data_IF_240476326259
#
_entry.id   IF_240476326259
#
_cell.length_a   1.000
_cell.length_b   1.000
_cell.length_c   1.000
_cell.angle_alpha   90.00
_cell.angle_beta   90.00
_cell.angle_gamma   90.00
#
_symmetry.space_group_name_H-M   'P 1'
#
loop_
_entity.id
_entity.type
_entity.pdbx_description
1 polymer ?
#
# COMPACT_ATOMS: atom_id res chain seq x y z
N UNK A 1 1.76 30.51 -39.62
CA UNK A 1 1.31 31.86 -39.09
C UNK A 1 1.34 32.32 -37.62
N UNK A 2 2.17 32.93 -37.35
CA UNK A 2 3.06 33.34 -35.85
C UNK A 2 2.05 32.79 -34.45
N UNK A 3 0.87 33.46 -34.73
CA UNK A 3 -0.15 32.87 -34.10
C UNK A 3 -0.26 31.43 -33.64
N UNK A 4 -0.52 30.71 -34.63
CA UNK A 4 -0.41 29.30 -34.20
C UNK A 4 0.75 28.54 -33.40
N UNK A 5 2.11 29.54 -33.92
CA UNK A 5 3.10 29.21 -32.87
C UNK A 5 3.11 29.21 -31.24
N UNK A 6 2.36 30.35 -30.72
CA UNK A 6 2.45 30.94 -29.54
C UNK A 6 1.34 30.16 -29.01
N UNK A 7 0.19 29.91 -29.90
CA UNK A 7 -0.82 29.25 -29.14
C UNK A 7 -0.51 27.14 -28.71
N UNK A 8 0.53 26.56 -29.99
CA UNK A 8 1.07 25.60 -29.28
C UNK A 8 1.88 25.81 -28.51
N UNK A 9 2.91 27.10 -28.45
CA UNK A 9 3.49 27.00 -26.78
C UNK A 9 3.23 27.14 -25.78
N UNK A 10 1.73 27.87 -25.84
CA UNK A 10 1.26 28.10 -24.23
C UNK A 10 0.35 26.84 -24.35
N UNK A 11 -0.20 26.09 -25.40
CA UNK A 11 -0.91 24.68 -24.80
C UNK A 11 0.06 23.51 -23.98
N UNK A 12 1.64 23.62 -24.99
CA UNK A 12 2.47 22.67 -24.20
C UNK A 12 2.82 23.54 -22.32
N UNK A 13 2.82 24.46 -22.26
CA UNK A 13 3.23 24.96 -21.01
C UNK A 13 1.96 24.80 -20.21
N UNK A 14 0.55 24.89 -20.29
CA UNK A 14 -0.64 24.77 -19.61
C UNK A 14 -0.67 22.88 -19.44
N UNK A 15 -0.04 21.79 -20.57
CA UNK A 15 -0.12 20.73 -20.22
C UNK A 15 0.74 20.03 -19.78
N UNK A 16 2.32 20.59 -19.34
CA UNK A 16 3.64 20.37 -18.11
C UNK A 16 2.32 20.92 -16.91
N UNK A 17 2.25 22.32 -16.72
CA UNK A 17 1.40 22.33 -15.90
C UNK A 17 0.63 21.49 -15.07
N UNK A 18 -0.63 21.33 -16.10
CA UNK A 18 -1.23 20.00 -15.24
C UNK A 18 -0.67 18.61 -15.34
N UNK A 19 0.56 18.26 -15.81
CA UNK A 19 0.90 17.24 -15.57
C UNK A 19 1.59 16.80 -13.85
N UNK A 20 2.63 18.30 -13.60
CA UNK A 20 2.81 18.76 -12.24
C UNK A 20 2.02 18.78 -11.40
N UNK A 21 0.45 19.27 -11.30
CA UNK A 21 -0.17 19.43 -10.53
C UNK A 21 -0.58 18.04 -10.41
N UNK A 22 -0.84 17.03 -11.47
CA UNK A 22 -1.53 15.57 -11.31
C UNK A 22 -0.68 14.80 -9.98
N UNK A 23 1.14 15.22 -10.35
CA UNK A 23 1.69 14.47 -9.45
C UNK A 23 2.03 14.88 -8.39
N UNK A 24 1.98 16.62 -7.94
CA UNK A 24 1.73 16.95 -6.44
C UNK A 24 0.25 16.66 -5.78
N UNK A 25 -0.79 16.12 -6.56
CA UNK A 25 -1.89 15.82 -6.11
C UNK A 25 -2.06 14.32 -5.15
N UNK A 26 -1.35 13.43 -6.04
CA UNK A 26 -0.89 12.19 -6.12
C UNK A 26 -0.08 12.07 -4.69
N UNK A 27 1.22 12.64 -4.67
CA UNK A 27 2.30 12.66 -3.49
C UNK A 27 1.33 13.32 -2.50
N UNK A 28 0.22 14.33 -2.19
CA UNK A 28 -0.61 14.57 -1.29
C UNK A 28 -1.32 13.29 -0.77
N UNK A 29 -1.70 12.90 -1.18
CA UNK A 29 -2.53 11.58 -0.94
C UNK A 29 -1.54 10.86 -0.29
N UNK A 30 -1.04 9.96 -1.17
CA UNK A 30 0.42 9.19 -0.51
C UNK A 30 0.61 9.53 0.67
N UNK A 31 1.05 10.69 1.05
CA UNK A 31 1.75 11.16 2.19
C UNK A 31 0.56 11.17 3.16
N UNK A 32 -0.77 11.92 3.26
CA UNK A 32 -1.75 11.38 3.54
C UNK A 32 -2.42 9.77 4.38
N UNK A 33 -1.99 8.77 3.55
CA UNK A 33 -2.08 7.72 3.67
C UNK A 33 -1.02 6.92 4.78
N UNK A 34 -0.02 7.90 4.72
CA UNK A 34 1.43 7.45 5.48
C UNK A 34 1.26 8.00 6.79
N UNK A 35 0.29 8.73 7.39
CA UNK A 35 0.02 9.47 8.59
C UNK A 35 1.13 9.96 9.55
N UNK A 36 1.84 10.66 8.49
CA UNK A 36 3.54 11.39 9.00
C UNK A 36 2.74 12.90 9.84
N UNK A 37 3.77 12.93 11.07
CA UNK A 37 3.62 14.23 12.25
C UNK A 37 4.74 14.73 11.13
N UNK A 38 4.55 16.26 11.00
CA UNK A 38 5.14 16.97 10.38
C UNK A 38 5.24 18.10 11.09
N UNK A 39 6.60 18.81 11.56
CA UNK A 39 6.92 19.68 12.08
C UNK A 39 7.97 20.51 11.74
N UNK A 40 7.58 22.21 11.76
CA UNK A 40 7.93 23.00 10.41
C UNK A 40 8.64 24.09 11.55
N UNK A 41 9.81 24.16 10.90
CA UNK A 41 11.26 25.23 11.80
C UNK A 41 11.51 26.41 10.88
N UNK A 42 11.67 27.11 11.42
CA UNK A 42 11.96 28.31 10.21
C UNK A 42 13.35 27.70 9.15
N UNK A 43 14.41 26.67 9.33
CA UNK A 43 15.06 26.12 8.40
C UNK A 43 15.53 24.69 7.83
N UNK A 44 13.99 24.23 8.46
CA UNK A 44 13.61 22.61 7.70
C UNK A 44 12.28 22.27 8.08
N UNK A 45 11.93 21.06 7.62
CA UNK A 45 10.79 20.43 7.90
C UNK A 45 11.19 19.02 8.26
N UNK A 46 10.34 18.67 9.68
CA UNK A 46 10.52 17.39 10.20
C UNK A 46 9.33 16.64 9.73
N UNK A 47 9.76 15.21 9.67
CA UNK A 47 8.51 14.79 9.58
C UNK A 47 8.67 13.00 10.16
N UNK A 48 8.05 12.46 10.87
CA UNK A 48 8.09 11.58 11.91
C UNK A 48 7.31 10.62 11.17
N UNK A 49 6.70 9.06 11.64
CA UNK A 49 5.78 8.07 11.10
C UNK A 49 5.94 7.45 12.49
N UNK A 50 4.99 7.22 13.23
CA UNK A 50 5.12 6.38 14.53
C UNK A 50 3.82 4.98 13.91
N UNK A 51 4.75 3.73 13.62
CA UNK A 51 4.22 2.71 13.66
C UNK A 51 3.89 1.77 14.63
N UNK A 52 2.82 1.13 14.86
CA UNK A 52 2.43 0.23 16.39
C UNK A 52 2.55 -1.03 15.37
N UNK A 53 3.23 -2.11 15.35
CA UNK A 53 3.60 -3.10 14.96
C UNK A 53 3.21 -4.58 16.06
N UNK A 54 2.36 -5.19 16.14
CA UNK A 54 2.12 -6.52 16.34
C UNK A 54 2.39 -7.66 15.78
N UNK A 55 3.68 -7.83 16.43
CA UNK A 55 4.49 -9.48 15.45
C UNK A 55 3.53 -10.77 15.82
N UNK A 56 2.00 -10.78 17.12
CA UNK A 56 1.68 -12.02 16.73
C UNK A 56 1.04 -12.30 15.17
N UNK A 57 0.55 -11.85 14.40
CA UNK A 57 0.12 -12.13 13.27
C UNK A 57 1.65 -13.00 12.39
N UNK A 58 2.51 -12.30 12.90
CA UNK A 58 4.08 -13.12 11.50
C UNK A 58 4.54 -14.10 12.59
N UNK A 59 3.98 -14.04 14.22
CA UNK A 59 4.41 -15.29 14.74
C UNK A 59 3.33 -16.50 14.68
N UNK A 60 1.85 -16.89 14.38
CA UNK A 60 0.88 -17.35 14.20
C UNK A 60 1.17 -17.83 12.71
N UNK A 61 1.74 -16.89 11.47
CA UNK A 61 2.35 -17.38 10.47
C UNK A 61 3.39 -18.63 10.29
N UNK A 62 4.53 -18.12 11.33
CA UNK A 62 5.46 -19.16 11.24
C UNK A 62 5.17 -20.24 12.04
N UNK A 63 4.28 -20.66 13.07
CA UNK A 63 3.86 -21.67 13.88
C UNK A 63 2.94 -22.58 13.09
N UNK A 64 2.20 -21.95 12.37
CA UNK A 64 0.90 -22.57 11.36
C UNK A 64 1.81 -23.36 10.23
N UNK A 65 3.04 -22.57 9.80
CA UNK A 65 3.71 -23.75 8.72
C UNK A 65 4.91 -24.64 9.17
N UNK A 66 5.03 -24.38 10.56
CA UNK A 66 5.41 -25.59 11.09
C UNK A 66 4.26 -26.87 11.82
N UNK A 67 3.12 -26.69 11.43
CA UNK A 67 2.23 -27.40 12.38
C UNK A 67 1.52 -28.18 10.87
N UNK A 68 1.76 -29.81 10.83
CA UNK A 68 1.85 -30.87 10.05
C UNK A 68 0.34 -30.82 9.20
N UNK A 69 -0.51 -30.79 10.52
CA UNK A 69 -2.23 -30.55 9.78
C UNK A 69 -2.52 -29.36 8.55
N UNK A 70 -2.11 -28.19 9.34
CA UNK A 70 -2.44 -26.59 8.10
C UNK A 70 -1.76 -26.95 7.05
N UNK A 71 -0.44 -27.90 7.04
CA UNK A 71 0.45 -27.76 5.92
C UNK A 71 -0.35 -28.74 4.75
N UNK A 72 -1.09 -30.30 5.44
CA UNK A 72 -2.06 -30.45 4.46
C UNK A 72 -3.06 -29.92 4.19
N UNK A 73 -3.60 -28.73 5.08
CA UNK A 73 -5.04 -28.29 4.31
C UNK A 73 -4.58 -27.15 3.08
N UNK A 74 -3.38 -26.69 3.50
CA UNK A 74 -2.88 -25.68 2.75
C UNK A 74 -2.30 -26.49 0.99
N UNK A 75 -1.94 -27.60 0.83
CA UNK A 75 -1.93 -28.73 -0.38
C UNK A 75 -3.67 -28.70 -0.45
N UNK A 76 -4.25 -28.98 -0.15
CA UNK A 76 -5.33 -29.20 -0.32
C UNK A 76 -5.93 -27.63 -1.39
N UNK A 77 -5.81 -26.46 -0.45
CA UNK A 77 -6.26 -25.34 -0.78
C UNK A 77 -5.65 -25.12 -2.50
N UNK A 78 -4.64 -25.50 -2.48
CA UNK A 78 -3.92 -24.68 -3.83
C UNK A 78 -4.25 -26.10 -4.68
N UNK A 79 -4.59 -27.14 -4.06
CA UNK A 79 -5.35 -28.30 -4.90
C UNK A 79 -6.98 -27.53 -5.89
N UNK A 80 -7.21 -26.73 -5.07
CA UNK A 80 -8.81 -25.83 -5.32
C UNK A 80 -9.90 -26.19 -4.46
N UNK A 81 -9.22 -27.62 -3.62
CA UNK A 81 -10.59 -28.16 -2.52
C UNK A 81 -11.18 -26.66 -1.74
N UNK A 82 -12.77 -26.84 -1.42
CA UNK A 82 -13.29 -26.15 -0.63
C UNK A 82 -13.00 -26.67 0.80
N UNK A 83 -12.88 -25.54 1.45
CA UNK A 83 -12.53 -26.15 2.93
C UNK A 83 -12.68 -24.52 3.76
N UNK A 84 -12.98 -25.43 5.06
CA UNK A 84 -13.30 -24.38 6.09
C UNK A 84 -11.89 -23.23 6.41
N UNK A 85 -10.92 -23.71 5.95
CA UNK A 85 -9.77 -23.00 6.19
C UNK A 85 -9.51 -22.42 5.11
N UNK A 86 -9.11 -20.76 5.26
CA UNK A 86 -8.79 -20.15 3.95
C UNK A 86 -7.60 -18.53 4.62
N UNK A 87 -6.79 -18.93 3.32
CA UNK A 87 -5.66 -17.94 3.86
C UNK A 87 -5.78 -16.41 3.52
N UNK A 88 -5.56 -15.43 4.71
CA UNK A 88 -5.80 -13.87 4.19
C UNK A 88 -5.33 -13.02 3.30
N UNK A 89 -4.84 -11.86 3.62
CA UNK A 89 -4.43 -11.26 2.69
C UNK A 89 -2.59 -11.10 3.12
N UNK A 90 -2.98 -11.15 5.11
CA UNK A 90 -1.49 -11.33 5.96
C UNK A 90 -1.22 -12.95 5.49
N UNK A 91 -1.32 -13.80 4.67
CA UNK A 91 -0.80 -14.69 4.88
C UNK A 91 -1.07 -16.03 5.98
N UNK A 92 -2.00 -15.46 7.05
CA UNK A 92 -2.55 -16.27 8.19
C UNK A 92 -3.71 -17.11 7.96
N UNK A 93 -3.37 -18.87 8.10
CA UNK A 93 -4.73 -19.01 7.92
C UNK A 93 -5.99 -19.46 8.41
N UNK A 94 -6.99 -18.68 8.54
CA UNK A 94 -8.29 -18.81 9.16
C UNK A 94 -9.14 -19.98 9.33
N UNK A 95 -9.56 -20.79 10.27
CA UNK A 95 -10.72 -21.44 10.44
C UNK A 95 -12.30 -20.14 10.60
N UNK A 96 -13.27 -20.21 9.41
CA UNK A 96 -14.44 -19.36 9.66
C UNK A 96 -13.84 -18.00 10.12
N UNK A 97 -12.57 -17.70 9.37
CA UNK A 97 -12.62 -16.24 9.82
C UNK A 97 -11.34 -16.01 11.74
N UNK A 98 -11.08 -17.00 11.97
CA UNK A 98 -10.99 -16.99 13.59
C UNK A 98 -9.59 -17.50 13.34
N UNK A 99 -8.00 -17.15 13.89
CA UNK A 99 -6.80 -17.63 13.97
C UNK A 99 -6.84 -18.86 14.46
#
# INVERSE_FOLDING_TARGET
>A
GKANVVADALSRKSLHMSSLMAKELELIEEFRDLSLVCERTTRCVKVGMLRLTNPFLEEVVEKQKMDEKLLKYKALIEKGKETDIKIDENGVMRCRGRV
#
